data_IF_371492942102
#
_entry.id   IF_371492942102
#
_cell.length_a   1.000
_cell.length_b   1.000
_cell.length_c   1.000
_cell.angle_alpha   90.00
_cell.angle_beta   90.00
_cell.angle_gamma   90.00
#
_symmetry.space_group_name_H-M   'P 1'
#
loop_
_entity.id
_entity.type
_entity.pdbx_description
1 polymer ?
#
# COMPACT_ATOMS: atom_id res chain seq x y z
N UNK A 1 -8.14 -4.09 -12.08
CA UNK A 1 -8.30 -4.39 -10.19
C UNK A 1 -7.30 -3.23 -9.91
N UNK A 2 -7.73 -2.35 -9.11
CA UNK A 2 -7.45 -1.10 -9.07
C UNK A 2 -6.08 -1.68 -7.94
N UNK A 3 -4.61 -0.80 -8.01
CA UNK A 3 -3.94 -0.78 -7.17
C UNK A 3 -3.38 0.20 -6.05
N UNK A 4 -3.46 -0.24 -5.39
CA UNK A 4 -3.20 0.88 -3.66
C UNK A 4 -1.82 0.20 -2.87
N UNK A 5 -1.06 1.25 -3.18
CA UNK A 5 -0.20 1.65 -1.87
C UNK A 5 -0.61 1.98 -0.56
N UNK A 6 0.17 1.38 0.24
CA UNK A 6 -0.02 1.88 1.87
C UNK A 6 1.28 1.91 2.37
N UNK A 7 1.69 3.06 2.92
CA UNK A 7 3.31 3.84 3.93
C UNK A 7 2.96 4.24 4.64
N UNK A 8 3.26 3.21 5.56
CA UNK A 8 3.12 4.17 7.18
C UNK A 8 4.11 2.41 8.32
N UNK A 9 4.57 3.67 9.06
CA UNK A 9 5.49 3.12 9.84
C UNK A 9 5.30 1.98 10.89
N UNK A 10 3.75 2.21 11.02
CA UNK A 10 3.56 1.22 12.45
C UNK A 10 2.55 -0.22 11.50
N UNK A 11 3.57 -1.23 11.53
CA UNK A 11 3.13 -2.46 10.72
C UNK A 11 1.81 -2.93 10.85
N UNK A 12 1.61 -2.72 12.34
CA UNK A 12 -0.30 -3.75 12.57
C UNK A 12 -1.03 -2.85 11.99
N UNK A 13 -1.02 -1.50 11.44
CA UNK A 13 -2.29 -0.24 10.28
C UNK A 13 -1.71 -1.17 8.82
N UNK A 14 -0.46 -1.82 8.74
CA UNK A 14 -0.17 -1.89 7.23
C UNK A 14 -0.97 -3.62 7.53
N UNK A 15 -0.73 -4.30 8.00
CA UNK A 15 -1.52 -5.60 8.20
C UNK A 15 -2.88 -5.87 8.15
N UNK A 16 -3.78 -4.55 9.02
CA UNK A 16 -5.10 -4.44 8.80
C UNK A 16 -5.58 -4.00 7.71
N UNK A 17 -5.26 -2.89 7.11
CA UNK A 17 -5.67 -2.20 5.73
C UNK A 17 -4.96 -3.08 4.54
N UNK A 18 -4.14 -4.04 4.46
CA UNK A 18 -4.41 -4.49 3.88
C UNK A 18 -5.30 -6.08 3.64
N UNK A 19 -5.20 -6.69 4.47
CA UNK A 19 -6.48 -7.27 4.80
C UNK A 19 -7.77 -6.85 3.94
N UNK A 20 -7.97 -5.75 5.07
CA UNK A 20 -9.55 -5.02 4.48
C UNK A 20 -9.74 -4.76 2.94
N UNK A 21 -8.55 -4.27 2.29
CA UNK A 21 -8.67 -3.90 1.07
C UNK A 21 -8.64 -5.10 0.24
N UNK A 22 -7.84 -5.82 0.21
CA UNK A 22 -7.40 -7.05 -0.19
C UNK A 22 -9.63 -7.86 -0.32
N UNK A 23 -9.60 -7.97 0.82
CA UNK A 23 -11.24 -8.35 1.18
C UNK A 23 -12.20 -7.64 -0.02
N UNK A 24 -11.97 -6.17 -0.16
CA UNK A 24 -12.71 -5.67 -0.91
C UNK A 24 -12.32 -5.55 -2.20
N UNK A 25 -11.11 -6.40 -2.43
CA UNK A 25 -11.18 -6.64 -4.08
C UNK A 25 -9.86 -5.79 -4.71
N UNK A 26 -9.29 -5.40 -4.01
CA UNK A 26 -8.06 -4.34 -4.65
C UNK A 26 -6.88 -5.17 -4.46
N UNK A 27 -6.32 -4.71 -5.06
CA UNK A 27 -4.23 -4.89 -5.20
C UNK A 27 -3.50 -4.42 -4.43
N UNK A 28 -3.15 -4.71 -3.00
CA UNK A 28 -2.50 -3.47 -1.77
C UNK A 28 -1.28 -4.37 -2.06
N UNK A 29 -0.07 -2.79 -2.08
CA UNK A 29 1.16 -3.66 -1.74
C UNK A 29 1.52 -2.56 -0.61
N UNK A 30 2.40 -3.08 0.12
CA UNK A 30 2.63 -2.29 1.75
C UNK A 30 4.03 -1.86 1.82
N UNK A 31 4.37 -0.59 2.22
CA UNK A 31 5.23 0.15 2.72
C UNK A 31 5.46 0.52 4.01
N UNK A 32 6.77 -0.27 4.82
CA UNK A 32 6.96 0.37 6.07
C UNK A 32 7.73 1.47 6.29
N UNK A 33 8.43 2.36 5.21
CA UNK A 33 9.05 3.52 5.15
C UNK A 33 9.11 4.22 3.73
N UNK A 34 8.88 5.28 4.10
CA UNK A 34 8.85 6.58 3.09
C UNK A 34 9.57 5.91 1.55
N UNK A 35 10.72 5.86 1.97
CA UNK A 35 11.98 5.73 0.61
C UNK A 35 11.76 4.89 -0.10
N UNK A 36 10.87 3.61 0.86
CA UNK A 36 10.58 2.09 -0.03
C UNK A 36 9.19 2.63 -0.98
N UNK A 37 8.92 3.24 0.11
CA UNK A 37 7.04 3.64 -0.82
C UNK A 37 7.09 4.50 -2.19
N UNK A 38 8.51 5.66 -1.87
CA UNK A 38 8.63 6.05 -3.51
C UNK A 38 9.00 5.50 -4.31
N UNK A 39 10.00 4.53 -3.93
CA UNK A 39 10.62 3.64 -5.06
C UNK A 39 8.93 2.70 -5.68
N UNK A 40 8.39 2.05 -4.54
CA UNK A 40 7.25 1.38 -5.52
C UNK A 40 6.54 2.52 -6.45
N UNK A 41 6.44 4.01 -5.34
CA UNK A 41 5.18 4.89 -6.13
C UNK A 41 5.86 4.76 -8.06
N UNK A 42 7.36 5.03 -7.93
CA UNK A 42 7.44 5.37 -9.47
C UNK A 42 8.20 4.22 -10.11
N UNK A 43 7.66 3.01 -9.61
CA UNK A 43 8.29 1.39 -10.67
C UNK A 43 6.49 0.67 -11.05
N UNK A 44 5.37 1.25 -9.93
CA UNK A 44 3.97 0.45 -10.41
C UNK A 44 3.05 1.64 -10.77
N UNK A 45 2.44 1.51 -11.62
CA UNK A 45 0.99 2.09 -12.35
C UNK A 45 0.18 1.54 -10.93
N UNK A 46 -0.06 2.95 -10.16
CA UNK A 46 -1.03 3.18 -8.82
C UNK A 46 -1.80 3.84 -8.85
N UNK A 47 -3.19 3.27 -8.59
CA UNK A 47 -4.50 4.36 -8.71
C UNK A 47 -4.89 4.81 -7.44
N UNK A 48 -4.24 4.54 -6.02
CA UNK A 48 -4.33 5.24 -4.81
C UNK A 48 -2.92 4.94 -4.00
N UNK A 49 -2.88 5.71 -3.41
CA UNK A 49 -1.37 6.21 -2.30
C UNK A 49 -2.13 6.77 -0.81
N UNK A 50 -1.93 5.80 0.12
CA UNK A 50 -2.17 6.39 1.36
C UNK A 50 -1.49 6.45 2.23
N UNK A 51 -1.00 7.20 3.24
CA UNK A 51 0.05 7.11 4.45
C UNK A 51 -0.19 7.99 5.36
#
# INVERSE_FOLDING_TARGET
>A
METILIVDDEKNYLVILEDLLTDAGYQVVTADQAVKGLEISRSHDLDLLIT
#
